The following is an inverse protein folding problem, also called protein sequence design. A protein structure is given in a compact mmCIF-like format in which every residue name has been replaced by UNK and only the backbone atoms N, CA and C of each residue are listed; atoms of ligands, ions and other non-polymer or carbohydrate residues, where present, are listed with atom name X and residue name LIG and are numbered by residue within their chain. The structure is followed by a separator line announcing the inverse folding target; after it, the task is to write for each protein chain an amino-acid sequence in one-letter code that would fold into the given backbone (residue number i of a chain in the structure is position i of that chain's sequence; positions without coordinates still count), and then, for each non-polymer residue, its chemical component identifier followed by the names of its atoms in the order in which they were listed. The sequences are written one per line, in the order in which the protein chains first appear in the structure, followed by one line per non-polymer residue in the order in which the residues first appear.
data_IF_084693952530
#
_entry.id   IF_084693952530
#
_cell.length_a   1.000
_cell.length_b   1.000
_cell.length_c   1.000
_cell.angle_alpha   90.00
_cell.angle_beta   90.00
_cell.angle_gamma   90.00
#
_symmetry.space_group_name_H-M   'P 1'
#
loop_
_entity.id
_entity.type
_entity.pdbx_description
1 polymer ?
#
# COMPACT_ATOMS: atom_id res chain seq x y z
N UNK A 1 -4.12 -5.17 -11.25
CA UNK A 1 -4.14 -5.73 -9.79
C UNK A 1 -5.94 -5.30 -9.36
N UNK A 2 -6.63 -5.54 -9.10
CA UNK A 2 -8.00 -5.61 -8.10
C UNK A 2 -7.94 -5.38 -7.16
N UNK A 3 -8.81 -4.07 -6.54
CA UNK A 3 -8.45 -2.85 -5.44
C UNK A 3 -9.24 -3.57 -4.14
N UNK A 4 -8.22 -4.23 -3.29
CA UNK A 4 -9.06 -4.50 -1.93
C UNK A 4 -10.43 -4.10 -1.66
N UNK A 5 -11.35 -5.43 -1.52
CA UNK A 5 -12.31 -5.32 -1.23
C UNK A 5 -12.77 -5.91 0.42
N UNK A 6 -13.79 -5.59 0.93
CA UNK A 6 -14.18 -6.50 1.76
C UNK A 6 -15.70 -6.30 1.58
N UNK A 7 -15.96 -7.71 2.12
CA UNK A 7 -17.11 -8.89 1.61
C UNK A 7 -17.16 -9.37 3.12
N UNK A 8 -18.58 -9.72 3.57
CA UNK A 8 -19.43 -10.18 4.14
C UNK A 8 -20.16 -11.75 3.90
N UNK A 9 -19.88 -12.75 4.90
CA UNK A 9 -20.75 -13.71 4.39
C UNK A 9 -20.43 -15.07 5.56
N UNK A 10 -21.25 -16.19 5.52
CA UNK A 10 -21.12 -17.14 6.49
C UNK A 10 -19.66 -18.09 6.34
N UNK A 11 -19.50 -18.59 7.62
CA UNK A 11 -18.08 -19.33 8.03
C UNK A 11 -17.93 -20.21 6.89
N UNK A 12 -16.56 -19.94 6.57
CA UNK A 12 -16.15 -21.03 5.45
C UNK A 12 -14.56 -20.72 5.44
N UNK A 13 -13.51 -22.01 5.10
CA UNK A 13 -12.24 -21.82 5.16
C UNK A 13 -11.59 -21.36 3.96
N UNK A 14 -10.49 -20.24 4.33
CA UNK A 14 -10.11 -19.61 3.64
C UNK A 14 -8.28 -19.65 4.30
N UNK A 15 -7.48 -20.28 3.31
CA UNK A 15 -5.92 -20.32 3.07
C UNK A 15 -5.23 -19.17 2.88
N UNK A 16 -6.00 -17.76 2.16
CA UNK A 16 -4.61 -16.98 1.69
C UNK A 16 -5.62 -15.45 1.68
N UNK A 17 -6.43 -15.41 2.55
CA UNK A 17 -7.29 -13.88 2.42
C UNK A 17 -7.39 -13.55 3.90
N UNK A 18 -7.10 -12.41 4.14
CA UNK A 18 -7.16 -11.69 5.37
C UNK A 18 -8.78 -11.82 6.18
N UNK A 19 -9.12 -13.24 7.16
CA UNK A 19 -10.43 -13.22 7.40
C UNK A 19 -10.60 -13.12 8.87
N UNK A 20 -11.74 -12.56 8.86
CA UNK A 20 -12.31 -12.29 10.70
C UNK A 20 -13.18 -13.09 10.82
N UNK A 21 -13.33 -14.30 11.68
CA UNK A 21 -14.92 -14.48 12.40
C UNK A 21 -15.39 -14.18 13.84
N UNK A 22 -16.34 -13.49 13.58
CA UNK A 22 -16.96 -13.02 15.17
C UNK A 22 -17.89 -14.21 15.66
N UNK A 23 -18.25 -15.33 15.60
CA UNK A 23 -19.22 -15.91 16.09
C UNK A 23 -20.50 -15.89 15.06
N UNK A 24 -20.67 -15.40 14.57
CA UNK A 24 -21.88 -14.67 13.38
C UNK A 24 -21.69 -15.20 12.19
N UNK A 25 -20.45 -13.78 11.85
CA UNK A 25 -19.95 -14.26 10.59
C UNK A 25 -18.82 -14.11 10.45
N UNK A 26 -18.33 -14.44 9.01
CA UNK A 26 -17.01 -14.03 8.56
C UNK A 26 -17.02 -12.71 7.25
N UNK A 27 -15.61 -12.32 7.85
CA UNK A 27 -15.62 -10.79 6.82
C UNK A 27 -14.35 -11.09 6.38
N UNK A 28 -13.77 -11.28 4.84
CA UNK A 28 -13.09 -11.09 4.15
C UNK A 28 -12.55 -9.93 3.47
N UNK A 29 -11.03 -9.85 3.44
CA UNK A 29 -10.90 -8.33 2.72
C UNK A 29 -9.65 -9.66 1.87
N UNK A 30 -9.82 -8.87 0.59
CA UNK A 30 -9.14 -9.33 -0.28
C UNK A 30 -9.08 -8.79 -1.94
N UNK A 31 -8.00 -8.62 -2.59
CA UNK A 31 -7.94 -8.15 -3.96
C UNK A 31 -8.15 -9.08 -5.05
N UNK A 32 -8.27 -10.63 -4.60
CA UNK A 32 -9.19 -11.83 -5.49
C UNK A 32 -10.43 -12.18 -5.35
N UNK A 33 -11.16 -12.99 -6.24
CA UNK A 33 -12.49 -13.18 -6.37
C UNK A 33 -13.05 -13.68 -4.52
N UNK A 34 -14.16 -13.19 -4.29
CA UNK A 34 -14.44 -13.48 -2.92
C UNK A 34 -15.41 -14.79 -2.79
N UNK A 35 -15.37 -15.94 -2.20
CA UNK A 35 -15.74 -17.04 -2.06
C UNK A 35 -17.38 -16.89 -2.54
N UNK A 36 -17.90 -18.03 -2.63
CA UNK A 36 -19.50 -18.27 -3.05
C UNK A 36 -19.95 -17.50 -2.01
N UNK A 37 -21.10 -16.87 -2.21
CA UNK A 37 -22.36 -16.45 -1.01
C UNK A 37 -21.81 -15.39 -0.12
N UNK A 38 -20.62 -14.57 -0.84
CA UNK A 38 -19.85 -13.24 0.35
C UNK A 38 -20.80 -12.25 -0.63
N UNK A 39 -21.31 -11.37 0.23
CA UNK A 39 -21.58 -9.92 -0.58
C UNK A 39 -20.52 -8.98 -0.06
N UNK A 40 -20.17 -8.17 -0.99
CA UNK A 40 -18.86 -6.94 -1.14
C UNK A 40 -19.43 -6.13 -0.02
N UNK A 41 -19.20 -5.18 1.13
CA UNK A 41 -19.39 -4.50 1.88
C UNK A 41 -19.31 -3.17 1.30
N UNK A 42 -19.99 -2.59 0.92
CA UNK A 42 -19.35 -0.42 0.22
C UNK A 42 -18.94 0.31 1.17
N UNK A 43 -18.02 0.57 1.03
CA UNK A 43 -16.95 1.61 1.39
C UNK A 43 -17.91 2.48 2.43
N UNK A 44 -18.81 3.25 1.71
CA UNK A 44 -20.28 4.38 3.03
C UNK A 44 -20.08 3.27 4.33
N UNK A 45 -20.18 1.74 3.97
CA UNK A 45 -21.14 0.71 5.01
C UNK A 45 -19.78 0.51 5.68
N UNK A 46 -18.58 0.64 5.84
CA UNK A 46 -17.29 0.12 6.50
C UNK A 46 -18.05 0.70 8.02
N UNK A 47 -18.24 2.39 8.23
CA UNK A 47 -18.26 2.49 9.19
C UNK A 47 -19.08 1.73 10.06
N UNK A 48 -20.31 1.19 9.71
CA UNK A 48 -21.19 0.13 10.28
C UNK A 48 -20.74 -1.00 10.81
N UNK A 49 -19.69 -1.52 10.39
CA UNK A 49 -18.85 -2.67 11.53
C UNK A 49 -18.39 -2.43 12.59
N UNK A 50 -17.98 -3.41 14.04
CA UNK A 50 -18.01 -3.40 14.99
C UNK A 50 -16.57 -2.57 15.51
N UNK A 51 -16.54 -2.13 16.07
CA UNK A 51 -14.99 -1.29 16.74
C UNK A 51 -14.10 -2.43 16.74
N UNK A 52 -13.94 -3.28 16.79
CA UNK A 52 -12.95 -4.91 16.48
C UNK A 52 -12.92 -5.20 15.32
N UNK A 53 -14.01 -5.38 14.63
CA UNK A 53 -13.65 -5.43 13.17
C UNK A 53 -12.93 -4.28 12.55
N UNK A 54 -13.75 -3.09 12.84
CA UNK A 54 -12.78 -2.23 12.28
C UNK A 54 -11.37 -1.66 12.84
N UNK A 55 -10.88 -1.95 13.51
CA UNK A 55 -9.63 -2.45 14.05
C UNK A 55 -8.93 -3.63 13.14
N UNK A 56 -9.36 -4.63 13.16
CA UNK A 56 -8.88 -5.81 12.52
C UNK A 56 -8.72 -5.10 10.89
N UNK A 57 -9.96 -4.51 10.57
CA UNK A 57 -9.64 -4.21 8.64
C UNK A 57 -8.64 -2.90 8.62
N UNK A 58 -8.19 -2.10 9.98
CA UNK A 58 -7.09 -1.26 9.46
C UNK A 58 -5.99 -2.00 9.53
N UNK A 59 -5.73 -2.95 10.76
CA UNK A 59 -4.68 -3.50 10.21
C UNK A 59 -3.85 -4.47 8.97
N UNK A 60 -4.98 -4.76 8.92
CA UNK A 60 -4.55 -5.75 7.34
C UNK A 60 -4.43 -4.65 6.22
N UNK A 61 -4.92 -2.93 6.05
CA UNK A 61 -4.54 -2.04 5.41
C UNK A 61 -3.65 -1.55 5.41
N UNK A 62 -3.00 -1.56 7.18
CA UNK A 62 -1.56 -1.02 7.05
C UNK A 62 -0.61 -2.27 6.75
N UNK A 63 -0.82 -3.33 6.99
CA UNK A 63 -0.07 -4.08 6.07
C UNK A 63 0.12 -4.38 5.00
N UNK A 64 -1.02 -4.42 4.35
CA UNK A 64 -1.06 -4.30 3.08
C UNK A 64 -0.16 -3.23 2.13
N UNK A 65 -0.15 -1.86 2.90
CA UNK A 65 0.41 -0.55 2.46
C UNK A 65 1.97 -0.80 2.76
N UNK A 66 2.11 -1.65 4.01
CA UNK A 66 3.72 -1.58 4.39
C UNK A 66 4.27 -2.39 3.52
N UNK A 67 3.88 -3.73 2.48
CA UNK A 67 3.87 -4.19 2.09
C UNK A 67 4.26 -3.37 0.23
N UNK A 68 3.25 -3.00 -0.20
CA UNK A 68 3.41 -2.15 -0.80
C UNK A 68 4.91 -1.52 -1.00
N UNK A 69 5.33 -0.64 0.22
CA UNK A 69 6.15 0.21 0.10
C UNK A 69 7.07 -0.50 0.39
N UNK A 70 7.58 -1.47 0.89
CA UNK A 70 8.57 -2.28 0.87
C UNK A 70 9.20 -2.43 -0.59
N UNK A 71 7.95 -3.36 -1.40
CA UNK A 71 8.14 -3.77 -2.65
C UNK A 71 9.06 -2.26 -3.36
N UNK A 72 8.30 -1.28 -2.94
CA UNK A 72 8.42 -0.05 -3.44
C UNK A 72 9.89 0.38 -3.28
N UNK A 73 10.74 -0.13 -2.08
CA UNK A 73 11.74 0.24 -1.64
C UNK A 73 13.01 0.16 -2.65
N UNK A 74 13.33 -0.39 -3.07
CA UNK A 74 14.54 -0.40 -4.14
C UNK A 74 14.16 0.56 -5.47
N UNK A 75 13.21 0.76 -5.65
CA UNK A 75 12.79 1.75 -7.09
C UNK A 75 13.15 3.19 -6.32
N UNK A 76 12.10 3.66 -5.49
CA UNK A 76 12.15 4.66 -4.35
C UNK A 76 14.03 5.49 -4.43
N UNK A 77 14.81 4.14 -3.60
CA UNK A 77 15.95 4.27 -3.17
C UNK A 77 16.73 4.64 -4.62
N UNK A 78 16.23 4.08 -5.71
CA UNK A 78 16.93 4.37 -7.29
C UNK A 78 16.81 5.53 -7.66
N UNK A 79 15.81 6.21 -7.61
CA UNK A 79 15.03 7.42 -7.75
C UNK A 79 16.33 8.60 -6.97
N UNK A 80 15.77 8.56 -5.70
CA UNK A 80 16.66 9.47 -4.85
C UNK A 80 18.34 9.30 -5.20
N UNK A 81 18.81 8.28 -5.73
CA UNK A 81 19.92 7.89 -5.33
C UNK A 81 20.23 8.58 -6.67
N UNK A 82 19.38 8.45 -8.29
CA UNK A 82 19.85 8.89 -9.21
C UNK A 82 19.34 10.55 -9.37
N UNK A 83 18.83 10.93 -8.55
CA UNK A 83 18.41 12.71 -7.99
C UNK A 83 19.83 13.70 -7.68
N UNK A 84 20.42 12.39 -6.41
CA UNK A 84 21.74 13.13 -5.81
C UNK A 84 22.78 13.20 -6.42
N UNK A 85 23.39 12.16 -7.53
CA UNK A 85 24.23 12.20 -8.60
C UNK A 85 23.62 13.35 -9.77
N UNK A 86 22.45 13.74 -10.05
CA UNK A 86 21.81 14.59 -11.26
C UNK A 86 22.60 16.20 -10.48
N UNK A 87 21.98 16.13 -9.10
CA UNK A 87 22.42 17.48 -8.28
C UNK A 87 23.74 17.59 -8.25
N UNK A 88 25.01 16.37 -7.78
CA UNK A 88 26.60 16.38 -7.66
C UNK A 88 26.69 17.38 -9.40
N UNK A 89 26.31 16.42 -10.36
CA UNK A 89 26.68 16.80 -11.91
C UNK A 89 26.66 18.04 -12.09
N UNK A 90 25.66 18.76 -11.62
CA UNK A 90 24.72 20.21 -11.73
C UNK A 90 25.78 21.29 -11.19
N UNK A 91 26.22 20.85 -9.62
CA UNK A 91 27.14 21.76 -8.95
C UNK A 91 28.43 21.58 -9.16
N UNK A 92 28.82 20.91 -9.91
CA UNK A 92 30.14 20.60 -10.40
C UNK A 92 30.73 21.43 -11.80
N UNK A 93 29.41 21.47 -12.79
CA UNK A 93 29.24 22.20 -13.95
C UNK A 93 29.17 23.54 -13.69
N UNK A 94 28.29 23.73 -12.73
CA UNK A 94 28.32 25.29 -12.29
C UNK A 94 29.59 25.83 -11.52
N UNK A 95 30.01 24.72 -10.98
CA UNK A 95 31.72 25.11 -10.47
C UNK A 95 32.63 25.31 -11.48
N UNK A 96 33.10 24.61 -12.03
CA UNK A 96 33.42 24.85 -13.51
C UNK A 96 33.31 26.10 -14.46
N UNK A 97 31.92 26.63 -14.38
CA UNK A 97 31.59 27.70 -14.81
C UNK A 97 31.65 29.18 -14.74
N UNK A 98 32.63 28.52 -13.27
CA UNK A 98 32.44 29.71 -12.25
C UNK A 98 34.54 30.15 -12.39
N UNK A 99 34.89 29.27 -12.82
CA UNK A 99 36.70 29.44 -12.89
C UNK A 99 36.68 30.29 -14.08
N UNK A 100 35.66 29.48 -15.48
CA UNK A 100 36.32 30.43 -16.83
C UNK A 100 36.35 32.16 -17.09
N UNK A 101 35.39 32.37 -16.14
CA UNK A 101 34.88 33.68 -15.92
C UNK A 101 35.68 34.59 -15.36
N UNK A 102 36.52 34.40 -14.73
CA UNK A 102 37.98 35.11 -13.55
C UNK A 102 39.33 35.27 -14.06
N UNK A 103 39.32 34.37 -15.61
CA UNK A 103 40.51 34.48 -16.22
C UNK A 103 40.47 35.66 -17.42
N UNK A 104 39.59 36.47 -17.40
CA UNK A 104 39.12 37.67 -18.96
C UNK A 104 39.21 38.94 -18.25
#
# INVERSE_FOLDING_TARGET
MEKYSLYIGHFCRTNDMYSFYNGKYMLIYTDQKAPVGFIKIPLEKEKNITPDERAWLLSCKMEINRKAMKEAEEEYSDILNSFVNLLEEELQKASKGVKENNES
#
